data_IF_607268754151
#
_entry.id   IF_607268754151
#
_cell.length_a   1.000
_cell.length_b   1.000
_cell.length_c   1.000
_cell.angle_alpha   90.00
_cell.angle_beta   90.00
_cell.angle_gamma   90.00
#
_symmetry.space_group_name_H-M   'P 1'
#
loop_
_entity.id
_entity.type
_entity.pdbx_description
1 polymer ?
#
# COMPACT_ATOMS: atom_id res chain seq x y z
N UNK A 1 -18.77 32.96 10.31
CA UNK A 1 -18.86 31.42 9.93
C UNK A 1 -18.72 30.56 11.57
N UNK A 2 -17.53 31.22 12.15
CA UNK A 2 -17.94 30.75 13.68
C UNK A 2 -19.19 30.86 14.26
N UNK A 3 -20.30 32.12 14.73
CA UNK A 3 -21.20 31.49 15.12
C UNK A 3 -22.43 30.71 14.76
N UNK A 4 -22.17 30.57 13.49
CA UNK A 4 -23.02 29.74 12.26
C UNK A 4 -22.69 28.33 12.98
N UNK A 5 -21.49 27.99 12.65
CA UNK A 5 -20.76 26.50 13.18
C UNK A 5 -20.71 25.67 14.42
N UNK A 6 -20.48 26.99 15.47
CA UNK A 6 -20.45 26.91 16.97
C UNK A 6 -21.39 26.36 17.96
N UNK A 7 -23.16 26.34 17.48
CA UNK A 7 -24.05 25.82 17.89
C UNK A 7 -24.05 24.61 17.54
N UNK A 8 -23.74 23.85 16.14
CA UNK A 8 -23.75 22.55 15.64
C UNK A 8 -22.69 21.79 16.03
N UNK A 9 -21.76 22.09 16.80
CA UNK A 9 -20.59 21.05 17.33
C UNK A 9 -20.80 20.37 17.82
N UNK A 10 -21.99 20.13 19.01
CA UNK A 10 -21.81 19.21 19.96
C UNK A 10 -22.94 17.97 19.25
N UNK A 11 -23.96 18.80 18.17
CA UNK A 11 -24.64 18.02 17.72
C UNK A 11 -24.04 16.92 16.29
N UNK A 12 -22.96 18.06 16.08
CA UNK A 12 -22.14 16.79 15.22
C UNK A 12 -21.35 15.89 15.89
N UNK A 13 -20.70 16.20 16.90
CA UNK A 13 -19.54 15.37 17.82
C UNK A 13 -20.55 14.55 18.36
N UNK A 14 -21.79 14.24 18.88
CA UNK A 14 -23.07 13.43 19.30
C UNK A 14 -22.75 12.24 17.69
N UNK A 15 -23.22 12.69 17.03
CA UNK A 15 -22.77 11.34 15.74
C UNK A 15 -21.79 10.80 15.18
N UNK A 16 -20.07 10.80 16.36
CA UNK A 16 -19.75 10.06 16.19
C UNK A 16 -19.94 8.39 16.98
N UNK A 17 -20.89 8.82 17.67
CA UNK A 17 -21.41 7.60 18.50
C UNK A 17 -22.88 6.75 18.07
N UNK A 18 -23.17 7.56 17.05
CA UNK A 18 -24.31 7.01 16.30
C UNK A 18 -24.33 5.61 16.10
N UNK A 19 -25.44 4.72 16.06
CA UNK A 19 -26.07 3.57 16.13
C UNK A 19 -25.01 2.83 14.90
N UNK A 20 -25.52 3.59 13.71
CA UNK A 20 -25.42 3.74 12.14
C UNK A 20 -23.94 4.05 11.87
N UNK A 21 -23.37 3.13 11.28
CA UNK A 21 -21.60 3.04 10.78
C UNK A 21 -21.88 4.59 9.96
N UNK A 22 -22.98 4.30 9.20
CA UNK A 22 -23.33 5.47 7.71
C UNK A 22 -22.94 7.13 8.76
N UNK A 23 -23.61 6.86 9.74
CA UNK A 23 -23.84 8.11 10.18
C UNK A 23 -22.32 8.37 11.25
N UNK A 24 -21.78 7.86 11.25
CA UNK A 24 -20.28 8.21 12.12
C UNK A 24 -18.97 8.60 11.07
N UNK A 25 -19.28 7.16 9.89
CA UNK A 25 -18.52 8.20 8.47
C UNK A 25 -18.41 9.00 8.29
N UNK A 26 -19.59 9.78 8.06
CA UNK A 26 -19.75 10.66 7.47
C UNK A 26 -19.61 11.96 8.85
N UNK A 27 -20.16 11.76 9.98
CA UNK A 27 -19.66 12.46 10.71
C UNK A 27 -18.29 12.90 11.22
N UNK A 28 -17.26 11.68 11.02
CA UNK A 28 -16.13 11.84 10.86
C UNK A 28 -15.33 12.55 10.22
N UNK A 29 -15.99 12.92 8.38
CA UNK A 29 -15.68 13.44 7.41
C UNK A 29 -16.27 14.87 7.38
N UNK A 30 -16.88 15.14 8.52
CA UNK A 30 -17.56 16.44 8.75
C UNK A 30 -16.55 17.24 9.68
N UNK A 31 -16.21 16.49 10.47
CA UNK A 31 -15.34 17.07 12.01
C UNK A 31 -14.34 17.23 11.10
N UNK A 32 -13.55 16.21 10.44
CA UNK A 32 -12.46 16.39 9.51
C UNK A 32 -12.35 17.70 8.41
N UNK A 33 -13.69 18.09 7.97
CA UNK A 33 -13.81 18.91 7.26
C UNK A 33 -13.59 20.73 7.61
N UNK A 34 -14.11 20.56 8.66
CA UNK A 34 -14.79 22.00 9.39
C UNK A 34 -13.23 21.80 10.53
N UNK A 35 -12.56 20.95 11.17
CA UNK A 35 -10.98 20.92 11.20
C UNK A 35 -9.79 21.80 10.31
N UNK A 36 -10.03 20.99 9.32
CA UNK A 36 -9.07 21.54 7.99
C UNK A 36 -9.51 22.85 7.86
N UNK A 37 -10.66 23.07 7.99
CA UNK A 37 -11.30 24.65 7.11
C UNK A 37 -11.04 25.58 8.02
N UNK A 38 -11.31 25.41 9.32
CA UNK A 38 -11.74 26.87 10.17
C UNK A 38 -10.52 26.27 11.41
N UNK A 39 -9.39 25.41 11.31
CA UNK A 39 -8.82 25.00 12.56
C UNK A 39 -9.57 24.52 13.78
N UNK A 40 -8.36 23.52 14.18
CA UNK A 40 -8.25 22.75 15.93
C UNK A 40 -9.19 23.92 16.65
N UNK A 41 -8.77 24.65 16.84
CA UNK A 41 -10.09 25.61 17.96
C UNK A 41 -11.15 25.65 18.17
N UNK A 42 -11.70 25.38 16.57
CA UNK A 42 -12.98 25.66 16.85
C UNK A 42 -14.13 23.98 17.10
N UNK A 43 -13.16 22.97 17.10
CA UNK A 43 -13.57 21.57 17.57
C UNK A 43 -12.15 21.08 18.46
N UNK A 44 -11.89 21.89 19.56
CA UNK A 44 -10.93 21.21 20.34
C UNK A 44 -10.68 19.68 20.66
N UNK A 45 -11.55 18.99 21.13
CA UNK A 45 -12.05 17.92 21.56
C UNK A 45 -11.84 16.69 20.49
N UNK A 46 -12.10 17.42 19.30
CA UNK A 46 -12.59 16.23 17.87
C UNK A 46 -11.23 15.50 17.93
N UNK A 47 -10.07 15.70 17.43
CA UNK A 47 -9.21 14.47 17.53
C UNK A 47 -9.37 13.20 18.94
N UNK A 48 -9.59 13.75 19.69
CA UNK A 48 -9.67 12.40 20.97
C UNK A 48 -10.67 12.19 20.56
N UNK A 49 -11.58 12.56 20.28
CA UNK A 49 -13.13 11.70 20.10
C UNK A 49 -13.28 10.68 19.07
N UNK A 50 -12.19 11.24 17.81
CA UNK A 50 -12.08 10.35 16.97
C UNK A 50 -11.12 9.44 16.95
N UNK A 51 -10.27 9.41 17.88
CA UNK A 51 -9.22 8.66 18.38
C UNK A 51 -9.96 7.28 19.03
N UNK A 52 -10.49 7.64 19.60
CA UNK A 52 -11.41 7.02 20.73
C UNK A 52 -12.34 6.15 20.49
N UNK A 53 -12.73 6.76 18.72
CA UNK A 53 -13.73 6.04 18.21
C UNK A 53 -12.98 4.73 17.47
N UNK A 54 -11.88 5.46 16.93
CA UNK A 54 -11.15 4.48 16.24
C UNK A 54 -10.69 3.12 16.92
N UNK A 55 -10.55 3.20 18.03
CA UNK A 55 -10.14 2.06 18.92
C UNK A 55 -11.30 1.02 18.90
N UNK A 56 -12.59 1.84 18.56
CA UNK A 56 -13.77 0.98 19.71
C UNK A 56 -14.68 -0.02 18.28
N UNK A 57 -14.43 1.11 17.23
CA UNK A 57 -15.11 0.84 16.09
C UNK A 57 -15.23 -0.64 15.29
N UNK A 58 -16.01 -1.49 14.44
CA UNK A 58 -16.07 -2.00 13.78
C UNK A 58 -15.93 -2.21 12.28
N UNK A 59 -16.59 -1.07 11.96
CA UNK A 59 -17.19 -0.86 10.90
C UNK A 59 -15.78 -0.08 9.47
N UNK A 60 -15.50 -0.80 9.14
CA UNK A 60 -14.08 -0.71 8.30
C UNK A 60 -14.10 0.80 7.45
N UNK A 61 -15.07 1.22 6.75
CA UNK A 61 -15.32 2.48 6.46
C UNK A 61 -14.85 3.43 7.09
N UNK A 62 -15.85 3.34 8.47
CA UNK A 62 -15.74 4.68 9.60
C UNK A 62 -13.92 4.29 10.20
N UNK A 63 -13.69 3.48 10.29
CA UNK A 63 -12.22 3.08 11.13
C UNK A 63 -11.50 3.99 9.47
N UNK A 64 -11.57 3.28 8.35
CA UNK A 64 -10.36 4.08 7.60
C UNK A 64 -10.75 5.82 7.30
N UNK A 65 -11.91 6.18 7.45
CA UNK A 65 -12.19 7.83 7.70
C UNK A 65 -11.61 8.02 9.01
N UNK A 66 -11.81 7.44 10.10
CA UNK A 66 -11.25 7.92 11.10
C UNK A 66 -9.81 7.80 11.59
N UNK A 67 -9.11 7.03 11.25
CA UNK A 67 -7.60 6.72 10.59
C UNK A 67 -7.08 7.88 9.98
N UNK A 68 -7.75 8.20 8.79
CA UNK A 68 -7.51 9.36 7.62
C UNK A 68 -7.82 10.82 8.32
N UNK A 69 -8.45 10.71 9.03
CA UNK A 69 -8.65 12.02 10.13
C UNK A 69 -7.64 12.17 10.57
N UNK A 70 -7.08 11.14 11.78
CA UNK A 70 -6.11 11.51 12.46
C UNK A 70 -4.38 11.84 11.69
N UNK A 71 -4.45 11.40 10.24
CA UNK A 71 -3.10 11.68 9.97
C UNK A 71 -3.06 12.96 9.05
N UNK A 72 -4.55 13.18 8.68
CA UNK A 72 -4.26 14.45 7.63
C UNK A 72 -4.33 15.20 8.73
N UNK A 73 -5.10 15.74 9.81
CA UNK A 73 -5.28 17.09 10.92
C UNK A 73 -3.60 17.12 10.95
N UNK A 74 -2.81 18.55 11.26
CA UNK A 74 -1.95 18.75 11.80
C UNK A 74 -1.64 18.33 13.15
N UNK A 75 0.01 17.91 13.59
CA UNK A 75 -0.22 17.67 14.96
C UNK A 75 -0.49 16.35 15.02
N UNK A 76 -1.35 15.58 14.90
CA UNK A 76 -2.28 14.23 15.17
C UNK A 76 -1.28 12.96 14.84
N UNK A 77 0.12 13.21 13.89
CA UNK A 77 0.67 12.05 13.70
C UNK A 77 1.07 11.27 14.65
N UNK A 78 1.31 11.32 16.29
CA UNK A 78 1.63 10.48 16.70
C UNK A 78 0.56 9.43 17.36
N UNK A 79 -0.15 10.35 16.88
CA UNK A 79 -1.85 9.52 17.38
C UNK A 79 -1.83 8.60 16.53
N UNK A 80 -1.67 8.51 14.99
CA UNK A 80 -1.85 7.54 13.92
C UNK A 80 -1.28 7.03 14.14
N UNK A 81 0.48 7.28 14.56
CA UNK A 81 1.54 6.16 14.63
C UNK A 81 1.39 5.43 15.86
N UNK A 82 0.68 5.78 17.18
CA UNK A 82 0.61 4.92 17.92
C UNK A 82 -0.26 3.86 17.84
N UNK A 83 -1.86 4.36 16.98
CA UNK A 83 -2.76 3.24 16.37
C UNK A 83 -2.14 2.49 15.53
N UNK A 84 -0.89 2.35 14.75
CA UNK A 84 -0.50 2.02 14.13
C UNK A 84 0.27 0.88 14.97
N UNK A 85 1.48 1.54 15.67
CA UNK A 85 2.10 0.55 16.70
C UNK A 85 0.88 -0.47 17.52
N UNK A 86 0.22 0.04 17.81
CA UNK A 86 -0.90 -1.14 19.06
C UNK A 86 -1.90 -1.92 17.80
N UNK A 87 -1.81 -1.58 16.69
CA UNK A 87 -2.14 -2.80 15.88
C UNK A 87 -1.07 -3.67 15.12
N UNK A 88 0.13 -3.46 15.15
CA UNK A 88 0.89 -4.02 14.46
C UNK A 88 1.16 -5.79 14.08
N UNK A 89 0.57 -6.43 14.33
CA UNK A 89 0.65 -7.87 14.83
C UNK A 89 -0.56 -8.34 14.44
N UNK A 90 -2.43 -7.16 13.89
CA UNK A 90 -3.26 -7.49 13.58
C UNK A 90 -3.29 -6.35 12.09
N UNK A 91 -2.32 -6.24 11.63
CA UNK A 91 -2.50 -5.20 10.76
C UNK A 91 -2.72 -6.11 9.70
N UNK A 92 -2.70 -7.04 9.21
CA UNK A 92 -2.93 -8.15 7.88
C UNK A 92 -4.19 -8.22 8.42
N UNK A 93 -4.96 -8.07 9.09
CA UNK A 93 -6.67 -8.12 9.47
C UNK A 93 -6.93 -7.15 9.45
N UNK A 94 -6.93 -5.81 9.30
CA UNK A 94 -7.48 -4.84 8.84
C UNK A 94 -7.95 -4.58 7.61
N UNK A 95 -9.02 -4.28 7.18
CA UNK A 95 -9.61 -4.55 5.70
C UNK A 95 -8.76 -3.76 4.91
N UNK A 96 -8.80 -4.32 3.37
CA UNK A 96 -7.31 -3.85 2.59
C UNK A 96 -7.72 -2.23 2.33
N UNK A 97 -8.92 -1.46 2.66
CA UNK A 97 -8.96 0.03 2.69
C UNK A 97 -8.13 0.98 3.96
N UNK A 98 -8.27 0.40 4.87
CA UNK A 98 -7.08 0.55 6.35
C UNK A 98 -5.51 0.58 5.95
N UNK A 99 -5.38 -0.76 4.99
CA UNK A 99 -3.94 -1.28 5.27
C UNK A 99 -3.58 -0.32 4.03
N UNK A 100 -3.95 0.20 2.82
CA UNK A 100 -3.82 1.25 2.06
C UNK A 100 -3.61 2.31 2.79
N UNK A 101 -3.97 2.93 3.53
CA UNK A 101 -3.92 3.83 4.28
C UNK A 101 -3.28 4.19 5.21
N UNK A 102 -2.45 2.97 5.59
CA UNK A 102 -1.41 2.85 6.99
C UNK A 102 -0.13 2.78 5.88
N UNK A 103 -0.23 2.14 5.43
CA UNK A 103 1.15 2.20 3.74
C UNK A 103 1.55 3.55 3.63
N UNK A 104 0.33 4.73 3.17
CA UNK A 104 0.38 6.00 3.02
C UNK A 104 0.91 6.85 3.95
N UNK A 105 0.69 6.37 5.66
CA UNK A 105 0.93 6.96 6.68
C UNK A 105 2.84 6.69 6.90
N UNK A 106 3.03 5.53 6.72
CA UNK A 106 4.31 4.86 6.58
C UNK A 106 5.27 5.62 5.47
N UNK A 107 4.71 5.85 4.46
CA UNK A 107 5.66 6.77 3.56
C UNK A 107 5.65 7.93 3.73
N UNK A 108 4.79 8.75 4.57
CA UNK A 108 4.79 10.33 5.26
C UNK A 108 5.70 10.24 6.21
N UNK A 109 5.44 9.38 7.12
CA UNK A 109 6.43 9.39 8.74
C UNK A 109 7.91 8.93 8.50
N UNK A 110 8.34 8.42 7.38
CA UNK A 110 9.35 7.74 6.93
C UNK A 110 10.70 8.98 6.42
N UNK A 111 9.78 10.23 5.95
CA UNK A 111 10.46 11.25 5.68
C UNK A 111 11.00 11.78 6.60
N UNK A 112 10.40 11.87 7.99
CA UNK A 112 10.51 12.99 8.97
C UNK A 112 10.90 12.26 10.30
N UNK A 113 11.18 11.32 10.25
CA UNK A 113 11.13 10.33 11.46
C UNK A 113 12.02 8.96 11.45
N UNK A 114 13.19 9.13 10.58
CA UNK A 114 14.12 7.66 9.85
C UNK A 114 14.20 7.02 11.12
N UNK A 115 14.14 7.04 13.24
CA UNK A 115 14.61 6.66 13.81
C UNK A 115 13.41 5.79 14.08
N UNK A 116 12.43 5.55 13.32
CA UNK A 116 11.02 4.44 13.52
C UNK A 116 11.05 3.33 12.46
N UNK A 117 11.95 4.39 11.72
CA UNK A 117 11.96 3.18 10.29
C UNK A 117 12.11 1.56 10.63
N UNK A 118 12.88 0.99 11.49
CA UNK A 118 13.01 -0.74 11.87
C UNK A 118 11.22 -1.08 12.19
N UNK A 119 10.39 -0.63 13.30
CA UNK A 119 9.54 -0.86 12.99
C UNK A 119 8.47 -0.60 12.16
N UNK A 120 8.39 0.81 11.73
CA UNK A 120 8.01 0.77 10.06
C UNK A 120 7.76 -0.77 9.08
N UNK A 121 9.45 -1.06 8.65
CA UNK A 121 9.67 -2.30 8.31
C UNK A 121 8.83 -2.91 8.70
N UNK A 122 8.57 -3.43 9.73
CA UNK A 122 8.04 -4.80 10.54
C UNK A 122 6.81 -4.62 10.29
N UNK A 123 5.70 -3.81 10.17
CA UNK A 123 4.81 -3.67 9.67
C UNK A 123 4.35 -3.69 8.03
N UNK A 124 5.01 -2.94 7.44
CA UNK A 124 5.46 -3.55 5.32
C UNK A 124 5.26 -4.90 5.35
N UNK A 125 6.15 -5.75 6.42
CA UNK A 125 6.83 -7.25 6.27
C UNK A 125 4.67 -7.92 6.32
N UNK A 126 4.30 -7.35 7.61
CA UNK A 126 3.33 -8.00 7.65
C UNK A 126 2.28 -8.00 7.01
N UNK A 127 2.35 -6.70 6.07
CA UNK A 127 1.13 -6.43 5.21
C UNK A 127 1.86 -6.84 3.70
N UNK A 128 2.69 -7.34 3.56
CA UNK A 128 3.18 -8.30 2.52
C UNK A 128 1.98 -9.00 2.15
N UNK A 129 1.72 -10.24 3.25
CA UNK A 129 0.52 -11.25 3.13
C UNK A 129 -0.84 -11.00 2.88
N UNK A 130 -0.89 -9.47 2.53
CA UNK A 130 -2.29 -9.49 2.36
C UNK A 130 -3.00 -9.96 0.61
N UNK A 131 -4.04 -10.43 0.75
CA UNK A 131 -4.07 -11.67 -0.32
C UNK A 131 -4.84 -10.09 -1.31
N UNK A 132 -4.90 -8.77 -0.62
CA UNK A 132 -5.58 -7.82 -1.79
C UNK A 132 -4.19 -7.08 -2.83
N UNK A 133 -4.75 -7.58 -3.68
CA UNK A 133 -3.09 -7.27 -4.97
C UNK A 133 -3.04 -5.52 -5.18
N UNK A 134 -3.88 -4.57 -4.65
CA UNK A 134 -3.77 -3.01 -4.48
C UNK A 134 -2.50 -2.95 -2.91
N UNK A 135 -3.03 -3.86 -2.18
CA UNK A 135 -2.14 -3.55 -0.94
C UNK A 135 -0.84 -4.46 -1.01
N UNK A 136 -0.46 -5.48 -1.78
CA UNK A 136 0.60 -5.96 -2.09
C UNK A 136 1.56 -5.08 -3.27
N UNK A 137 0.87 -4.68 -3.92
CA UNK A 137 1.50 -3.43 -4.80
C UNK A 137 1.72 -2.21 -4.05
N UNK A 138 1.56 -1.74 -3.19
CA UNK A 138 1.50 -0.76 -2.40
C UNK A 138 2.81 -0.99 -1.37
N UNK A 139 2.29 -2.40 -0.73
CA UNK A 139 3.33 -2.48 -0.06
C UNK A 139 4.61 -2.39 -0.65
N UNK A 140 4.94 -3.15 -2.11
CA UNK A 140 5.97 -3.16 -2.95
C UNK A 140 6.57 -2.22 -2.77
N UNK A 141 5.62 -1.13 -3.42
CA UNK A 141 5.76 0.37 -3.73
C UNK A 141 6.92 1.26 -2.32
N UNK A 142 6.11 0.96 -1.32
CA UNK A 142 6.50 1.23 0.40
C UNK A 142 7.39 0.60 0.93
N UNK A 143 8.15 -0.85 0.34
CA UNK A 143 9.60 -1.39 0.56
C UNK A 143 10.38 -0.75 -0.17
N UNK A 144 10.53 -0.11 -1.48
CA UNK A 144 11.30 0.33 -2.08
C UNK A 144 11.92 1.62 -1.48
N UNK A 145 10.72 2.49 -1.24
CA UNK A 145 10.68 4.01 -0.79
C UNK A 145 12.03 3.85 0.45
N UNK A 146 11.69 2.93 1.72
CA UNK A 146 11.86 2.59 3.15
C UNK A 146 13.45 2.19 3.08
N UNK A 147 13.57 1.21 2.46
CA UNK A 147 15.12 0.53 2.21
C UNK A 147 15.41 0.24 0.90
N UNK A 148 16.66 0.26 0.80
CA UNK A 148 17.76 0.51 -0.44
C UNK A 148 18.49 -0.95 -0.78
N UNK A 149 17.92 -1.83 0.53
CA UNK A 149 19.23 -3.01 1.39
C UNK A 149 18.14 -4.53 0.13
N UNK A 150 19.22 -5.24 -0.12
CA UNK A 150 18.74 -6.44 -1.66
C UNK A 150 17.75 -6.60 -1.16
N UNK A 151 17.76 -7.60 0.23
CA UNK A 151 16.74 -8.08 1.07
C UNK A 151 15.39 -7.29 0.52
N UNK A 152 15.31 -6.10 0.83
CA UNK A 152 14.24 -5.31 0.51
C UNK A 152 13.98 -4.92 -0.55
N UNK A 153 14.88 -4.71 -1.85
CA UNK A 153 14.27 -4.83 -3.06
C UNK A 153 14.36 -6.01 -3.25
N UNK A 154 14.63 -6.93 -3.24
CA UNK A 154 14.20 -8.80 -3.62
C UNK A 154 13.08 -8.74 -3.36
N UNK A 155 12.40 -8.71 -2.30
CA UNK A 155 11.14 -9.31 -1.75
C UNK A 155 10.21 -7.94 -2.57
N UNK A 156 10.30 -6.67 -2.63
CA UNK A 156 9.55 -5.67 -3.16
C UNK A 156 9.47 -6.05 -4.97
N UNK A 157 10.61 -6.84 -5.30
CA UNK A 157 10.67 -7.12 -6.93
C UNK A 157 9.67 -8.98 -6.93
N UNK A 158 9.63 -9.75 -6.05
CA UNK A 158 9.28 -10.86 -5.49
C UNK A 158 6.92 -10.54 -5.87
N UNK A 159 6.71 -9.36 -4.86
CA UNK A 159 5.31 -9.05 -4.79
C UNK A 159 5.25 -8.53 -6.13
N UNK A 160 6.06 -7.71 -6.98
CA UNK A 160 5.40 -7.43 -8.37
C UNK A 160 5.20 -8.69 -9.47
N UNK A 161 6.30 -9.21 -9.35
CA UNK A 161 6.28 -10.49 -10.40
C UNK A 161 5.34 -11.48 -9.94
N UNK A 162 4.80 -11.82 -8.75
CA UNK A 162 3.54 -12.57 -8.22
C UNK A 162 2.49 -11.81 -9.05
N UNK A 163 2.13 -10.42 -9.10
CA UNK A 163 1.17 -9.26 -9.54
C UNK A 163 1.29 -9.75 -10.48
N UNK A 164 2.78 -9.59 -11.78
CA UNK A 164 2.38 -9.94 -13.16
C UNK A 164 1.66 -10.88 -13.68
N UNK A 165 2.18 -12.22 -12.90
CA UNK A 165 2.32 -13.63 -13.48
C UNK A 165 0.16 -13.58 -12.64
N UNK A 166 -0.37 -13.48 -11.70
CA UNK A 166 -1.51 -13.87 -10.72
C UNK A 166 -2.50 -12.99 -11.42
N UNK A 167 -2.11 -11.19 -11.90
CA UNK A 167 -3.65 -10.50 -12.27
C UNK A 167 -4.14 -11.13 -13.71
N UNK A 168 -5.24 -10.02 -13.61
CA UNK A 168 -6.49 -10.83 -15.39
C UNK A 168 -5.47 -9.69 -16.17
N UNK A 169 -5.37 -8.31 -15.44
CA UNK A 169 -5.88 -7.23 -16.21
C UNK A 169 -4.51 -7.18 -17.03
N UNK A 170 -4.52 -6.94 -18.43
CA UNK A 170 -3.31 -6.85 -18.55
C UNK A 170 -2.64 -5.24 -18.60
N UNK A 171 -3.32 -4.59 -18.10
CA UNK A 171 -2.86 -2.76 -17.97
C UNK A 171 -2.53 -2.84 -16.54
N UNK A 172 -2.97 -3.77 -15.51
CA UNK A 172 -1.62 -3.99 -14.71
C UNK A 172 -0.71 -4.23 -14.65
N UNK A 173 -0.85 -5.65 -15.60
CA UNK A 173 0.61 -6.20 -15.36
C UNK A 173 1.73 -5.45 -16.43
N UNK A 174 1.34 -4.66 -17.29
CA UNK A 174 1.98 -3.63 -17.93
C UNK A 174 2.40 -2.33 -16.84
N UNK A 175 1.74 -2.27 -15.99
CA UNK A 175 2.14 -0.63 -15.01
C UNK A 175 2.82 -1.16 -13.96
N UNK A 176 2.77 -2.63 -13.38
CA UNK A 176 3.51 -3.48 -12.41
C UNK A 176 5.15 -3.87 -13.56
N UNK A 177 5.40 -3.97 -14.53
CA UNK A 177 6.43 -4.22 -15.59
C UNK A 177 7.44 -3.19 -15.98
N UNK A 178 6.42 -2.17 -15.68
CA UNK A 178 6.67 -0.39 -15.54
C UNK A 178 7.44 -0.26 -14.71
N UNK A 179 7.31 -1.07 -13.19
CA UNK A 179 8.14 -0.79 -12.20
C UNK A 179 9.20 -1.68 -11.80
N UNK A 180 9.24 -2.70 -12.53
CA UNK A 180 9.62 -3.66 -11.99
C UNK A 180 11.17 -3.57 -12.87
N UNK A 181 10.97 -3.39 -14.44
CA UNK A 181 12.09 -2.38 -15.09
C UNK A 181 12.77 -1.23 -14.93
N UNK A 182 12.09 -0.05 -14.06
CA UNK A 182 12.55 0.65 -13.10
C UNK A 182 13.80 -0.02 -12.13
N UNK A 183 12.86 -0.73 -11.32
CA UNK A 183 14.01 -1.38 -10.52
C UNK A 183 15.36 -2.07 -11.12
N UNK A 184 14.83 -3.38 -12.14
CA UNK A 184 15.89 -3.66 -13.09
C UNK A 184 17.09 -2.74 -13.06
N UNK A 185 17.02 -1.61 -13.52
CA UNK A 185 17.55 -0.72 -13.81
C UNK A 185 18.40 0.12 -13.27
N UNK A 186 18.18 -0.13 -11.92
CA UNK A 186 18.72 0.49 -10.66
C UNK A 186 19.78 -1.16 -9.81
N UNK A 187 18.87 -1.86 -9.56
CA UNK A 187 19.13 -3.22 -8.89
C UNK A 187 19.49 -4.20 -9.46
N UNK A 188 20.02 -4.61 -10.29
CA UNK A 188 19.92 -5.66 -11.73
C UNK A 188 20.37 -7.13 -10.86
N UNK A 189 21.48 -6.97 -9.80
CA UNK A 189 21.88 -8.26 -8.85
C UNK A 189 20.29 -8.65 -8.22
N UNK A 190 19.20 -7.64 -7.56
CA UNK A 190 18.13 -8.47 -6.73
C UNK A 190 16.97 -9.09 -8.00
N UNK A 191 17.18 -8.77 -9.48
CA UNK A 191 16.38 -8.81 -9.91
C UNK A 191 16.61 -10.63 -10.71
N UNK A 192 17.81 -11.02 -11.22
CA UNK A 192 18.66 -11.92 -11.64
C UNK A 192 17.94 -13.03 -11.15
N UNK A 193 17.44 -13.27 -9.75
CA UNK A 193 17.55 -14.59 -9.58
C UNK A 193 15.68 -14.82 -10.07
N UNK A 194 15.06 -13.68 -9.95
CA UNK A 194 13.64 -13.66 -10.27
C UNK A 194 13.15 -14.08 -12.14
N UNK A 195 14.48 -14.03 -12.66
CA UNK A 195 14.35 -14.34 -13.92
C UNK A 195 13.49 -14.97 -14.52
N UNK A 196 13.32 -16.29 -14.27
CA UNK A 196 12.40 -17.64 -14.24
C UNK A 196 11.20 -17.41 -13.93
N UNK A 197 10.76 -16.69 -12.69
CA UNK A 197 9.27 -16.72 -12.58
C UNK A 197 8.56 -15.05 -12.91
N UNK A 198 9.47 -14.18 -13.77
CA UNK A 198 8.79 -13.79 -14.07
C UNK A 198 8.49 -14.20 -15.99
N UNK A 199 9.65 -14.92 -16.27
CA UNK A 199 8.79 -15.33 -17.69
C UNK A 199 8.28 -16.44 -17.62
N UNK A 200 7.24 -16.64 -16.70
CA UNK A 200 6.24 -17.55 -16.32
C UNK A 200 4.87 -16.67 -16.68
N UNK A 201 5.20 -15.21 -16.36
CA UNK A 201 4.17 -14.07 -17.48
C UNK A 201 3.92 -14.09 -18.79
N UNK A 202 4.68 -15.41 -19.62
CA UNK A 202 4.51 -15.16 -20.59
C UNK A 202 3.30 -16.23 -21.05
N UNK A 203 3.11 -16.75 -20.55
CA UNK A 203 1.37 -17.50 -20.37
C UNK A 203 0.56 -16.35 -20.94
N UNK A 204 0.68 -15.04 -20.72
CA UNK A 204 -0.30 -14.15 -21.34
C UNK A 204 -0.32 -14.15 -22.24
N UNK A 205 -0.97 -13.78 -23.06
CA UNK A 205 -1.81 -14.14 -24.24
C UNK A 205 -1.24 -12.52 -25.22
N UNK A 206 -1.07 -11.41 -24.22
CA UNK A 206 -1.43 -10.20 -24.87
C UNK A 206 0.49 -9.57 -25.58
N UNK A 207 0.83 -9.98 -26.99
CA UNK A 207 1.49 -10.05 -27.73
C UNK A 207 2.76 -8.39 -26.30
N UNK A 208 1.83 -7.39 -25.93
CA UNK A 208 2.78 -6.46 -25.35
C UNK A 208 3.24 -6.74 -24.57
N UNK A 209 2.56 -7.17 -23.03
CA UNK A 209 3.12 -7.72 -21.91
C UNK A 209 3.98 -8.68 -22.13
N UNK A 210 4.36 -9.33 -22.94
CA UNK A 210 5.33 -11.06 -23.65
C UNK A 210 6.46 -10.03 -24.00
N UNK A 211 6.21 -8.67 -24.72
CA UNK A 211 7.42 -8.24 -25.10
C UNK A 211 7.90 -7.38 -24.49
N UNK A 212 7.28 -6.83 -23.16
CA UNK A 212 7.81 -6.19 -21.92
C UNK A 212 8.83 -7.19 -21.29
N UNK A 213 8.04 -8.41 -20.78
CA UNK A 213 8.77 -8.96 -20.54
C UNK A 213 9.94 -9.92 -20.64
N UNK A 214 10.12 -9.63 -21.72
CA UNK A 214 11.40 -10.14 -22.74
C UNK A 214 12.09 -9.33 -22.62
N UNK A 215 11.91 -8.37 -22.73
CA UNK A 215 13.00 -6.88 -22.74
C UNK A 215 13.39 -6.39 -21.45
N UNK A 216 12.61 -7.04 -20.39
CA UNK A 216 13.23 -6.77 -19.31
C UNK A 216 13.98 -8.28 -18.87
N UNK A 217 13.87 -9.00 -18.85
CA UNK A 217 14.42 -10.88 -18.99
C UNK A 217 16.01 -10.31 -19.63
N UNK A 218 15.70 -10.29 -20.79
CA UNK A 218 16.82 -10.22 -22.07
C UNK A 218 18.55 -9.85 -21.18
N UNK A 219 18.03 -8.69 -20.56
CA UNK A 219 19.75 -7.84 -19.49
C UNK A 219 20.01 -8.42 -18.72
N UNK A 220 18.90 -9.26 -18.02
CA UNK A 220 19.41 -9.87 -16.74
C UNK A 220 19.72 -11.39 -17.29
N UNK A 221 20.20 -11.76 -18.43
CA UNK A 221 20.67 -13.30 -18.85
C UNK A 221 22.01 -12.84 -18.16
N UNK A 222 22.45 -14.37 -18.11
CA UNK A 222 23.89 -14.61 -17.29
C UNK A 222 24.52 -15.79 -17.75
N UNK A 223 25.61 -16.35 -17.85
CA UNK A 223 25.92 -17.83 -17.50
C UNK A 223 25.48 -18.70 -16.59
N UNK A 224 24.62 -17.91 -15.27
CA UNK A 224 24.14 -18.72 -15.06
C UNK A 224 22.69 -19.69 -15.07
N UNK A 225 22.16 -18.54 -15.51
CA UNK A 225 20.86 -18.50 -16.01
C UNK A 225 20.31 -18.87 -17.65
N UNK A 226 21.07 -18.91 -18.12
CA UNK A 226 21.38 -18.62 -19.61
C UNK A 226 20.26 -20.00 -20.24
N UNK A 227 20.54 -21.06 -19.53
CA UNK A 227 20.60 -22.45 -20.18
C UNK A 227 19.09 -22.56 -19.69
N UNK A 228 18.63 -22.26 -18.83
CA UNK A 228 17.21 -22.65 -18.16
C UNK A 228 15.79 -21.51 -18.88
N UNK A 229 16.48 -20.06 -19.30
CA UNK A 229 16.04 -19.01 -20.07
C UNK A 229 15.40 -19.34 -21.38
N UNK A 230 16.77 -20.17 -21.88
CA UNK A 230 16.89 -20.65 -23.68
C UNK A 230 15.93 -21.74 -23.38
N UNK A 231 15.88 -22.84 -22.15
CA UNK A 231 15.07 -24.04 -22.12
C UNK A 231 13.59 -23.56 -22.22
N UNK A 232 12.75 -22.23 -21.37
CA UNK A 232 11.67 -22.04 -21.08
C UNK A 232 11.26 -21.37 -22.57
N UNK A 233 12.07 -20.84 -23.18
CA UNK A 233 11.83 -19.83 -24.60
C UNK A 233 11.29 -20.98 -25.33
N UNK A 234 12.51 -22.01 -25.63
CA UNK A 234 11.73 -22.94 -26.71
C UNK A 234 10.85 -23.72 -26.59
N UNK A 235 10.16 -24.49 -25.11
CA UNK A 235 9.16 -24.82 -24.52
C UNK A 235 8.00 -23.80 -25.30
N UNK A 236 7.67 -22.29 -25.14
CA UNK A 236 6.83 -21.54 -25.25
C UNK A 236 7.23 -21.61 -26.88
N UNK A 237 7.89 -21.60 -27.73
CA UNK A 237 8.03 -21.35 -29.12
C UNK A 237 7.44 -23.06 -29.91
N UNK A 238 7.58 -23.87 -28.95
CA UNK A 238 6.91 -25.27 -29.67
C UNK A 238 5.67 -25.41 -29.37
N UNK A 239 5.17 -23.78 -28.28
CA UNK A 239 3.65 -24.03 -27.93
C UNK A 239 2.96 -23.29 -29.28
N UNK A 240 3.30 -22.56 -29.99
CA UNK A 240 2.92 -21.82 -31.16
C UNK A 240 3.03 -22.52 -32.27
N UNK A 241 3.73 -23.21 -32.30
CA UNK A 241 3.62 -24.01 -34.04
C UNK A 241 2.47 -25.13 -33.66
N UNK A 242 1.79 -25.71 -32.72
CA UNK A 242 0.14 -26.41 -32.20
C UNK A 242 -0.84 -24.70 -32.64
#
# INVERSE_FOLDING_TARGET
>A
YYRILEPLTEAILRNLTHRHSYVRRNAVMCVYAIVSTFGEEMMPTASQEVENLLLVEGDLSTKRNAFLMLMLTPHNEEKAMSYVFSMQDQVANLGDICQLVILELIRRVNKHRPEVKGALLKVVYTLRESPSPAVQYETANTLVILSKSHVAIGAAAEAYVNLVVTQADNNVKLIVLDRIDLLRKRYKQAMEPLVMDLLRGLSCTAVEVRRKILDICTPLVNSRNIADVVGMLKKELIKTQD
#
